data_IF_669932577122
#
_entry.id   IF_669932577122
#
_cell.length_a   1.000
_cell.length_b   1.000
_cell.length_c   1.000
_cell.angle_alpha   90.00
_cell.angle_beta   90.00
_cell.angle_gamma   90.00
#
_symmetry.space_group_name_H-M   'P 1'
#
loop_
_entity.id
_entity.type
_entity.pdbx_description
1 polymer ?
#
# COMPACT_ATOMS: atom_id res chain seq x y z
N UNK A 1 -10.97 -27.85 15.38
CA UNK A 1 -10.22 -26.76 15.68
C UNK A 1 -9.27 -26.90 14.47
N UNK A 2 -8.27 -27.21 14.28
CA UNK A 2 -7.22 -27.63 13.47
C UNK A 2 -7.48 -27.21 12.03
N UNK A 3 -8.52 -28.58 11.97
CA UNK A 3 -8.79 -28.35 10.38
C UNK A 3 -9.79 -26.55 9.70
N UNK A 4 -10.41 -26.11 10.53
CA UNK A 4 -10.82 -25.13 10.63
C UNK A 4 -9.85 -23.78 10.34
N UNK A 5 -8.92 -23.56 11.30
CA UNK A 5 -7.37 -23.02 11.07
C UNK A 5 -7.03 -23.23 10.18
N UNK A 6 -6.51 -24.06 9.45
CA UNK A 6 -5.89 -24.95 8.26
C UNK A 6 -6.91 -23.98 7.30
N UNK A 7 -8.14 -24.43 6.63
CA UNK A 7 -8.68 -23.88 6.25
C UNK A 7 -9.20 -22.36 5.76
N UNK A 8 -8.53 -21.34 7.00
CA UNK A 8 -8.47 -19.89 6.86
C UNK A 8 -7.39 -19.66 6.34
N UNK A 9 -5.69 -20.36 6.74
CA UNK A 9 -4.86 -20.09 6.00
C UNK A 9 -4.76 -20.21 5.02
N UNK A 10 -5.13 -21.16 4.33
CA UNK A 10 -5.90 -21.77 2.86
C UNK A 10 -5.88 -20.48 2.13
N UNK A 11 -7.51 -19.67 2.70
CA UNK A 11 -8.30 -18.26 2.26
C UNK A 11 -7.81 -17.72 1.65
N UNK A 12 -6.79 -17.62 3.01
CA UNK A 12 -5.91 -15.87 3.32
C UNK A 12 -4.44 -15.74 2.20
N UNK A 13 -4.25 -17.05 2.14
CA UNK A 13 -2.71 -17.36 0.98
C UNK A 13 -3.40 -17.36 -0.70
N UNK A 14 -4.64 -18.06 -0.38
CA UNK A 14 -5.38 -17.67 -1.76
C UNK A 14 -5.80 -16.38 -2.27
N UNK A 15 -6.08 -15.39 -1.19
CA UNK A 15 -6.40 -13.89 -2.00
C UNK A 15 -5.04 -13.24 -1.53
N UNK A 16 -3.84 -13.38 -1.23
CA UNK A 16 -2.71 -12.63 -1.02
C UNK A 16 -2.36 -13.10 -2.69
N UNK A 17 -2.28 -14.49 -2.98
CA UNK A 17 -1.63 -14.82 -3.77
C UNK A 17 -2.29 -14.42 -5.40
N UNK A 18 -3.88 -13.96 -5.31
CA UNK A 18 -4.95 -13.58 -6.48
C UNK A 18 -3.73 -12.04 -6.62
N UNK A 19 -3.81 -11.28 -5.04
CA UNK A 19 -3.82 -10.10 -5.15
C UNK A 19 -2.03 -9.36 -5.23
N UNK A 20 -0.98 -10.22 -5.26
CA UNK A 20 -0.12 -10.37 -5.95
C UNK A 20 0.29 -10.90 -7.23
N UNK A 21 -0.59 -11.59 -7.93
CA UNK A 21 -0.19 -12.27 -9.29
C UNK A 21 -0.74 -11.15 -10.28
N UNK A 22 -2.02 -10.47 -9.59
CA UNK A 22 -2.78 -9.39 -10.06
C UNK A 22 -1.62 -8.18 -10.74
N UNK A 23 -0.65 -7.62 -9.81
CA UNK A 23 0.26 -6.85 -9.09
C UNK A 23 0.97 -7.12 -10.24
N UNK A 24 1.74 -8.01 -10.47
CA UNK A 24 2.83 -8.80 -10.96
C UNK A 24 3.10 -8.32 -12.29
N UNK A 25 2.00 -8.24 -13.15
CA UNK A 25 2.06 -7.66 -15.01
C UNK A 25 2.13 -5.96 -14.59
N UNK A 26 1.42 -5.00 -13.88
CA UNK A 26 2.03 -3.81 -13.40
C UNK A 26 3.09 -3.71 -13.26
N UNK A 27 3.65 -4.37 -12.51
CA UNK A 27 4.79 -4.02 -12.03
C UNK A 27 6.21 -4.09 -12.61
N UNK A 28 5.67 -5.78 -13.36
CA UNK A 28 6.82 -5.92 -14.45
C UNK A 28 7.00 -4.77 -15.61
N UNK A 29 5.87 -4.35 -16.36
CA UNK A 29 5.77 -2.98 -17.19
C UNK A 29 6.38 -1.72 -16.75
N UNK A 30 5.88 -1.57 -15.69
CA UNK A 30 6.19 0.12 -15.09
C UNK A 30 7.81 -0.28 -15.18
N UNK A 31 8.90 -1.23 -14.59
CA UNK A 31 10.07 -1.22 -14.48
C UNK A 31 10.70 -1.45 -15.82
N UNK A 32 10.19 -2.01 -17.00
CA UNK A 32 10.61 -2.59 -18.14
C UNK A 32 10.48 -0.56 -18.94
N UNK A 33 9.10 0.18 -18.66
CA UNK A 33 8.99 1.34 -19.10
C UNK A 33 9.83 2.73 -18.21
N UNK A 34 10.54 2.23 -17.52
CA UNK A 34 11.12 3.46 -16.32
C UNK A 34 12.41 2.72 -17.06
N UNK A 35 13.04 1.64 -17.30
CA UNK A 35 14.36 1.18 -17.82
C UNK A 35 14.30 1.60 -19.27
N UNK A 36 13.44 1.74 -20.11
CA UNK A 36 13.58 2.26 -21.33
C UNK A 36 13.94 3.69 -21.11
N UNK A 37 12.76 4.53 -20.88
CA UNK A 37 12.71 5.70 -20.56
C UNK A 37 14.25 6.47 -19.99
N UNK A 38 15.07 5.51 -19.24
CA UNK A 38 16.56 5.97 -18.68
C UNK A 38 17.16 5.77 -19.47
N UNK A 39 17.28 4.63 -20.76
CA UNK A 39 18.04 4.58 -21.81
C UNK A 39 18.25 5.17 -22.75
N UNK A 40 16.97 6.03 -23.01
CA UNK A 40 16.34 7.08 -24.08
C UNK A 40 17.15 7.97 -23.30
N UNK A 41 16.92 8.84 -22.30
CA UNK A 41 17.63 9.68 -21.25
C UNK A 41 19.62 9.58 -21.57
N UNK A 42 19.69 8.27 -21.04
CA UNK A 42 21.35 8.02 -21.15
C UNK A 42 22.02 8.69 -22.50
N UNK A 43 21.39 7.85 -23.61
CA UNK A 43 22.16 7.18 -24.68
C UNK A 43 21.54 8.23 -25.91
N UNK A 44 20.23 8.02 -26.06
CA UNK A 44 19.29 8.66 -27.60
C UNK A 44 19.66 10.04 -26.99
N UNK A 45 19.57 10.86 -26.11
CA UNK A 45 18.97 12.61 -26.09
C UNK A 45 20.63 13.43 -26.24
N UNK A 46 21.49 12.50 -25.56
CA UNK A 46 23.06 13.02 -25.82
C UNK A 46 23.38 13.01 -27.37
N UNK A 47 22.83 11.65 -27.73
CA UNK A 47 23.52 11.88 -29.43
C UNK A 47 23.02 12.80 -29.82
N UNK A 48 21.38 12.69 -30.06
CA UNK A 48 20.60 13.80 -30.87
C UNK A 48 21.03 15.37 -30.82
N UNK A 49 21.94 16.24 -29.61
CA UNK A 49 22.48 16.90 -28.87
C UNK A 49 23.34 17.51 -29.32
N UNK A 50 24.54 16.52 -29.67
CA UNK A 50 25.90 16.49 -30.36
C UNK A 50 25.40 16.72 -31.91
N UNK A 51 24.26 16.29 -32.31
CA UNK A 51 24.10 16.94 -33.69
C UNK A 51 23.75 18.11 -33.92
N UNK A 52 22.73 18.59 -33.35
CA UNK A 52 22.37 19.78 -33.15
C UNK A 52 23.31 21.11 -32.85
N UNK A 53 24.60 21.17 -32.16
CA UNK A 53 25.39 21.72 -31.60
C UNK A 53 25.91 21.96 -32.67
N UNK A 54 26.52 20.87 -33.66
CA UNK A 54 26.70 21.01 -35.14
C UNK A 54 26.08 22.03 -36.05
N UNK A 55 25.25 22.16 -35.95
CA UNK A 55 24.42 22.96 -37.25
C UNK A 55 24.16 24.16 -36.64
N UNK A 56 24.61 24.57 -35.57
CA UNK A 56 24.64 25.94 -34.99
C UNK A 56 23.06 26.51 -34.64
N UNK A 57 22.10 25.34 -34.67
CA UNK A 57 21.09 25.75 -33.95
C UNK A 57 20.70 25.34 -32.51
N UNK A 58 20.13 26.42 -32.11
CA UNK A 58 19.93 26.57 -30.65
C UNK A 58 18.32 25.35 -30.25
N UNK A 59 18.81 24.62 -29.60
CA UNK A 59 18.06 23.24 -29.02
C UNK A 59 16.72 24.21 -28.08
N UNK A 60 15.77 23.47 -28.58
CA UNK A 60 14.62 23.51 -28.35
C UNK A 60 14.27 23.94 -26.44
N UNK A 61 13.85 24.87 -25.81
CA UNK A 61 13.30 25.07 -24.72
C UNK A 61 13.12 23.49 -24.03
N UNK A 62 12.42 23.04 -24.53
CA UNK A 62 12.36 21.44 -23.71
C UNK A 62 13.11 20.31 -23.93
N UNK A 63 14.30 20.74 -25.01
CA UNK A 63 14.62 19.87 -25.13
C UNK A 63 16.32 20.15 -24.27
N UNK A 64 16.31 21.08 -23.97
CA UNK A 64 17.43 21.93 -22.92
C UNK A 64 17.14 21.59 -21.59
N UNK A 65 15.97 21.21 -21.14
CA UNK A 65 15.51 20.81 -19.87
C UNK A 65 16.18 19.50 -19.75
N UNK A 66 15.37 19.04 -20.63
CA UNK A 66 15.82 16.53 -21.24
C UNK A 66 17.35 17.10 -20.85
N UNK A 67 18.28 17.45 -21.51
CA UNK A 67 19.72 17.36 -21.22
C UNK A 67 19.92 17.38 -20.03
N UNK A 68 19.99 18.42 -19.54
CA UNK A 68 20.12 19.03 -18.11
C UNK A 68 19.49 18.03 -16.88
N UNK A 69 18.54 17.36 -16.93
CA UNK A 69 17.93 16.26 -16.41
C UNK A 69 19.06 15.16 -16.38
N UNK A 70 19.35 14.79 -17.94
CA UNK A 70 19.96 13.63 -18.08
C UNK A 70 21.55 13.56 -17.84
N UNK A 71 21.69 15.23 -17.86
CA UNK A 71 23.66 15.45 -17.51
C UNK A 71 23.46 15.40 -15.77
N UNK A 72 22.58 15.72 -14.89
CA UNK A 72 22.23 15.71 -13.38
C UNK A 72 21.99 14.06 -13.22
N UNK A 73 21.52 13.37 -14.16
CA UNK A 73 20.95 11.82 -14.02
C UNK A 73 22.65 10.63 -13.99
N UNK A 74 22.87 11.35 -15.05
CA UNK A 74 24.36 10.82 -15.15
C UNK A 74 25.79 10.88 -14.33
N UNK A 75 26.00 11.75 -13.66
CA UNK A 75 26.87 12.44 -13.34
C UNK A 75 26.75 12.07 -11.68
N UNK A 76 25.18 11.88 -11.50
CA UNK A 76 24.98 11.35 -9.59
C UNK A 76 24.51 10.28 -9.87
N UNK A 77 24.78 9.44 -10.67
CA UNK A 77 23.85 7.65 -10.65
C UNK A 77 23.56 7.40 -9.38
N UNK A 78 25.33 7.33 -8.60
CA UNK A 78 25.29 6.83 -7.55
C UNK A 78 24.12 7.58 -6.15
N UNK A 79 24.40 8.71 -6.09
CA UNK A 79 23.25 9.58 -5.14
C UNK A 79 22.19 9.15 -5.65
N UNK A 80 21.77 9.59 -6.95
CA UNK A 80 19.89 9.15 -7.38
C UNK A 80 19.88 7.76 -6.72
N UNK A 81 21.02 6.56 -7.27
CA UNK A 81 20.64 5.10 -6.30
C UNK A 81 20.64 5.18 -4.85
N UNK A 82 21.62 5.68 -4.18
CA UNK A 82 21.49 6.14 -2.84
C UNK A 82 19.99 6.77 -2.07
N UNK A 83 19.87 7.64 -2.89
CA UNK A 83 18.56 8.66 -2.60
C UNK A 83 17.14 7.60 -2.71
N UNK A 84 17.40 6.92 -3.62
CA UNK A 84 16.13 6.06 -3.87
C UNK A 84 16.08 5.40 -2.80
N UNK A 85 17.15 4.42 -2.56
CA UNK A 85 17.25 3.58 -1.19
C UNK A 85 16.71 4.23 0.13
N UNK A 86 16.86 5.07 -0.16
CA UNK A 86 17.51 5.79 1.60
C UNK A 86 15.55 6.88 1.40
N UNK A 87 14.73 7.05 0.05
CA UNK A 87 13.60 7.44 0.16
C UNK A 87 12.43 5.94 0.47
N UNK A 88 13.12 4.90 -0.22
CA UNK A 88 12.48 3.54 -0.45
C UNK A 88 12.48 3.37 1.43
N UNK A 89 13.63 3.24 1.88
CA UNK A 89 13.78 2.86 3.07
C UNK A 89 12.93 4.15 4.10
N UNK A 90 13.09 5.17 3.85
CA UNK A 90 12.34 6.25 4.90
C UNK A 90 11.16 6.50 4.78
N UNK A 91 10.20 5.90 3.68
CA UNK A 91 9.22 5.72 3.20
C UNK A 91 8.68 4.35 4.42
N UNK A 92 9.27 3.21 4.11
CA UNK A 92 9.50 2.38 4.91
C UNK A 92 9.28 1.98 6.39
N UNK A 93 10.19 3.08 6.69
CA UNK A 93 10.24 3.52 8.22
C UNK A 93 9.45 4.38 8.64
N UNK A 94 8.66 5.03 7.70
CA UNK A 94 7.24 5.97 8.09
C UNK A 94 6.35 5.22 8.45
N UNK A 95 6.19 4.53 7.63
CA UNK A 95 4.77 3.34 7.55
C UNK A 95 4.62 2.21 8.77
N UNK A 96 6.13 2.62 9.35
CA UNK A 96 6.41 1.60 10.34
C UNK A 96 5.87 2.37 11.93
N UNK A 97 5.75 3.83 11.43
CA UNK A 97 5.44 5.01 12.91
C UNK A 97 3.67 4.88 12.73
N UNK A 98 3.40 5.25 14.12
CA UNK A 98 1.94 5.17 14.22
C UNK A 98 1.35 6.17 13.33
N UNK A 99 1.72 7.26 12.86
CA UNK A 99 1.27 8.07 11.93
C UNK A 99 0.98 7.68 10.86
N UNK A 100 2.10 6.86 10.06
CA UNK A 100 2.53 6.38 8.91
C UNK A 100 0.95 5.44 8.79
N UNK A 101 1.36 4.52 9.86
CA UNK A 101 0.20 3.24 10.07
C UNK A 101 -1.52 3.50 9.33
N UNK A 102 -2.03 5.08 10.52
CA UNK A 102 -3.21 6.18 9.89
C UNK A 102 -3.21 6.29 8.91
N UNK A 103 -2.37 6.78 7.95
CA UNK A 103 -1.96 7.32 6.65
C UNK A 103 -2.15 6.22 5.80
N UNK A 104 -1.37 5.52 6.25
CA UNK A 104 -1.40 3.60 5.29
C UNK A 104 -2.66 3.78 4.94
N UNK A 105 -3.65 3.16 6.14
CA UNK A 105 -5.25 2.25 6.42
C UNK A 105 -5.88 3.69 5.81
N UNK A 106 -5.71 5.10 5.79
CA UNK A 106 -6.31 5.68 5.38
C UNK A 106 -6.18 5.43 3.52
N UNK A 107 -5.67 5.97 3.25
CA UNK A 107 -4.96 5.59 1.43
C UNK A 107 -5.63 4.39 0.78
N UNK A 108 -5.36 3.28 1.87
CA UNK A 108 -6.58 1.91 1.06
C UNK A 108 -7.59 1.97 1.02
N UNK A 109 -8.01 2.58 2.48
CA UNK A 109 -9.71 2.63 2.38
C UNK A 109 -10.39 3.58 1.69
N UNK A 110 -9.69 4.83 0.91
CA UNK A 110 -9.98 5.93 -0.19
C UNK A 110 -9.63 5.24 -1.17
N UNK A 111 -9.19 4.25 -1.24
CA UNK A 111 -8.99 3.78 -2.81
C UNK A 111 -10.64 2.35 -3.33
N UNK A 112 -11.62 3.50 -4.35
CA UNK A 112 -12.66 2.51 -4.08
C UNK A 112 -12.97 0.89 -4.57
N UNK A 113 -12.14 0.68 -5.12
CA UNK A 113 -12.26 -0.98 -5.80
C UNK A 113 -11.05 -1.51 -4.11
N UNK A 114 -10.91 -1.03 -3.65
CA UNK A 114 -9.63 -1.92 -2.36
C UNK A 114 -10.54 -1.61 -1.65
N UNK A 115 -11.41 -0.54 -0.85
CA UNK A 115 -12.39 -0.32 0.37
C UNK A 115 -12.87 -1.67 0.40
N UNK A 116 -14.00 -1.74 -0.61
CA UNK A 116 -14.54 -3.09 -0.52
C UNK A 116 -14.24 -3.98 -0.05
N UNK A 117 -13.31 -4.81 -0.56
CA UNK A 117 -12.90 -6.17 -0.38
C UNK A 117 -12.25 -5.62 0.98
N UNK A 118 -11.13 -4.93 1.36
CA UNK A 118 -11.14 -4.64 2.91
C UNK A 118 -11.72 -4.49 3.82
N UNK A 119 -13.21 -3.83 3.78
CA UNK A 119 -14.08 -3.92 4.43
C UNK A 119 -14.68 -5.20 4.41
N UNK A 120 -15.34 -5.57 3.86
CA UNK A 120 -15.68 -6.92 3.55
C UNK A 120 -15.13 -8.03 4.34
N UNK A 121 -14.11 -8.09 3.71
CA UNK A 121 -12.41 -9.57 3.83
C UNK A 121 -12.96 -9.25 5.65
N UNK A 122 -12.68 -7.88 6.07
CA UNK A 122 -12.39 -7.58 7.63
C UNK A 122 -13.47 -7.86 8.40
N UNK A 123 -14.47 -7.39 8.26
CA UNK A 123 -16.08 -7.53 8.59
C UNK A 123 -16.14 -9.15 8.67
N UNK A 124 -16.40 -9.98 7.45
CA UNK A 124 -16.20 -11.54 7.35
C UNK A 124 -15.61 -12.20 8.05
N UNK A 125 -14.21 -11.88 8.92
CA UNK A 125 -13.58 -12.70 9.55
C UNK A 125 -13.95 -12.13 10.80
N UNK A 126 -14.23 -10.90 11.25
CA UNK A 126 -14.36 -10.27 12.74
C UNK A 126 -15.86 -10.92 13.34
N UNK A 127 -16.96 -11.00 12.39
CA UNK A 127 -18.07 -12.02 12.31
C UNK A 127 -18.12 -13.39 12.75
N UNK A 128 -16.91 -13.55 11.62
CA UNK A 128 -16.81 -15.41 12.42
C UNK A 128 -16.25 -15.23 14.04
N UNK A 129 -14.64 -14.57 14.10
CA UNK A 129 -14.52 -14.48 15.36
C UNK A 129 -15.01 -14.58 16.71
N UNK A 130 -15.82 -13.23 16.28
CA UNK A 130 -16.75 -12.88 17.56
C UNK A 130 -17.98 -14.32 17.83
N UNK A 131 -18.37 -15.19 16.28
CA UNK A 131 -19.31 -15.79 16.42
C UNK A 131 -18.72 -17.86 17.19
N UNK A 132 -17.38 -17.66 17.26
CA UNK A 132 -16.59 -18.93 17.43
C UNK A 132 -16.85 -18.18 18.99
N UNK A 133 -16.14 -17.36 19.84
CA UNK A 133 -16.31 -16.83 20.96
C UNK A 133 -17.61 -16.47 21.81
N UNK A 134 -18.72 -16.34 21.08
CA UNK A 134 -19.79 -16.11 21.94
C UNK A 134 -20.55 -17.47 21.98
N UNK A 135 -20.05 -18.54 20.79
CA UNK A 135 -20.34 -19.86 20.98
C UNK A 135 -19.43 -20.67 22.19
N UNK A 136 -18.73 -20.23 22.51
CA UNK A 136 -17.44 -20.70 23.63
C UNK A 136 -17.93 -20.25 24.84
N UNK A 137 -18.83 -19.16 25.32
CA UNK A 137 -19.66 -19.02 26.24
C UNK A 137 -18.57 -17.44 26.64
N UNK A 138 -18.11 -16.59 25.70
CA UNK A 138 -17.61 -15.27 26.13
C UNK A 138 -18.46 -14.58 26.02
N UNK A 139 -18.40 -12.87 26.77
CA UNK A 139 -19.75 -11.91 26.48
C UNK A 139 -19.26 -11.69 25.35
N UNK A 140 -20.40 -11.09 24.87
CA UNK A 140 -20.36 -9.78 23.60
C UNK A 140 -18.87 -8.70 23.75
N UNK A 141 -19.29 -8.12 25.10
CA UNK A 141 -17.94 -7.11 25.75
C UNK A 141 -16.75 -7.41 25.18
N UNK A 142 -16.53 -8.59 25.72
CA UNK A 142 -15.15 -8.93 25.76
C UNK A 142 -14.67 -9.96 24.72
N UNK A 143 -15.81 -10.32 23.69
CA UNK A 143 -15.39 -10.27 22.26
C UNK A 143 -15.14 -9.21 21.42
N UNK A 144 -15.56 -7.93 21.80
CA UNK A 144 -15.74 -7.11 21.46
C UNK A 144 -14.18 -6.27 21.44
N UNK A 145 -13.98 -6.74 22.99
CA UNK A 145 -12.29 -5.78 23.59
C UNK A 145 -11.25 -7.04 22.55
N UNK A 146 -11.53 -8.17 22.68
CA UNK A 146 -10.36 -9.31 21.75
C UNK A 146 -10.40 -8.87 19.96
N UNK A 147 -11.63 -8.29 19.53
CA UNK A 147 -11.20 -7.03 17.98
C UNK A 147 -10.79 -6.09 18.23
N UNK A 148 -11.49 -5.41 19.33
CA UNK A 148 -10.14 -4.19 19.27
C UNK A 148 -9.31 -4.08 19.47
N UNK A 149 -8.32 -5.45 20.58
CA UNK A 149 -6.65 -5.37 20.35
C UNK A 149 -6.23 -6.19 18.84
N UNK A 150 -6.76 -6.97 18.71
CA UNK A 150 -6.56 -8.64 17.86
C UNK A 150 -6.61 -6.93 16.35
N UNK A 151 -7.32 -5.84 16.38
CA UNK A 151 -7.23 -4.94 14.59
C UNK A 151 -6.19 -4.14 14.71
N UNK A 152 -5.70 -4.99 13.49
CA UNK A 152 -4.49 -3.94 12.66
C UNK A 152 -4.60 -2.61 12.30
N UNK A 153 -5.83 -2.55 11.95
CA UNK A 153 -6.04 -1.04 11.30
C UNK A 153 -6.77 -0.30 12.15
N UNK A 154 -6.19 1.07 12.17
CA UNK A 154 -6.72 2.35 13.20
C UNK A 154 -7.98 2.47 12.99
N UNK A 155 -8.39 2.89 11.87
CA UNK A 155 -10.00 3.01 11.61
C UNK A 155 -11.33 2.24 12.15
N UNK A 156 -10.89 0.58 11.88
CA UNK A 156 -11.61 -0.65 12.57
C UNK A 156 -11.32 -0.93 13.46
N UNK A 157 -9.98 0.00 14.31
CA UNK A 157 -10.22 -0.44 16.31
C UNK A 157 -10.78 0.88 17.05
N UNK A 158 -11.07 2.42 16.46
CA UNK A 158 -11.78 3.53 16.56
C UNK A 158 -13.42 2.83 16.45
N UNK A 159 -13.55 2.23 14.89
CA UNK A 159 -14.92 1.87 14.84
C UNK A 159 -15.56 0.86 16.06
N UNK A 160 -14.99 0.17 16.24
CA UNK A 160 -15.06 -1.25 17.16
C UNK A 160 -15.21 -0.55 18.20
N UNK A 161 -14.27 0.00 18.93
CA UNK A 161 -14.09 0.72 20.24
C UNK A 161 -15.52 2.00 20.64
N UNK A 162 -16.21 2.15 19.62
CA UNK A 162 -17.35 2.97 19.49
C UNK A 162 -18.72 2.08 20.12
N UNK A 163 -18.52 1.04 19.34
CA UNK A 163 -19.56 0.05 19.12
C UNK A 163 -19.52 -0.80 21.00
N UNK A 164 -18.51 -0.48 21.11
CA UNK A 164 -18.13 -1.27 22.64
C UNK A 164 -18.77 -0.43 23.56
N UNK A 165 -18.34 0.52 23.46
CA UNK A 165 -19.10 1.68 24.29
C UNK A 165 -20.10 1.89 24.57
N UNK A 166 -21.07 1.87 23.35
CA UNK A 166 -22.38 1.84 23.23
C UNK A 166 -22.79 1.12 23.92
N UNK A 167 -22.78 -0.24 23.09
CA UNK A 167 -23.04 -1.50 23.94
C UNK A 167 -23.05 -1.65 25.74
N UNK A 168 -22.21 -1.18 26.11
CA UNK A 168 -21.44 -1.22 27.41
C UNK A 168 -22.53 -0.11 28.39
N UNK A 169 -23.47 0.97 27.90
CA UNK A 169 -23.70 2.21 27.87
C UNK A 169 -25.42 1.31 27.78
N UNK A 170 -25.50 0.33 27.68
CA UNK A 170 -27.11 -0.17 27.08
C UNK A 170 -27.99 -0.58 25.74
N UNK A 171 -26.97 0.61 24.60
CA UNK A 171 -27.18 0.72 23.28
C UNK A 171 -27.54 -1.26 22.82
N UNK A 172 -28.68 -1.26 22.11
CA UNK A 172 -28.62 -2.36 21.16
C UNK A 172 -27.59 -2.89 20.46
N UNK A 173 -26.74 -3.90 19.95
CA UNK A 173 -25.91 -4.28 18.89
C UNK A 173 -26.03 -4.23 17.48
N UNK A 174 -27.53 -4.03 17.57
CA UNK A 174 -28.00 -3.28 15.80
C UNK A 174 -27.79 -2.10 15.82
N UNK A 175 -28.18 -1.43 16.89
CA UNK A 175 -27.83 0.18 16.30
C UNK A 175 -26.81 0.95 17.15
N UNK A 176 -25.99 0.12 17.92
CA UNK A 176 -24.80 0.63 18.02
C UNK A 176 -23.64 0.20 16.43
#
# INVERSE_FOLDING_TARGET
MLEQITVQMIKEAEIKRKVKGALTYPAFVLVIAVGAIAALVTFVVPAMSGLFDQIGGELPLTTKIMVAISDFATDNILYLFLGMVALIGGIILYFRTPRGKRTKDTIILNIPVIKQVVIKGFMARTARNIALLIGGGVTITDALDLVIETSDNVHFREAFTRVRSDVSDGLLLSQA
#
